data_IF_967578595424
#
_entry.id   IF_967578595424
#
_cell.length_a   1.000
_cell.length_b   1.000
_cell.length_c   1.000
_cell.angle_alpha   90.00
_cell.angle_beta   90.00
_cell.angle_gamma   90.00
#
_symmetry.space_group_name_H-M   'P 1'
#
loop_
_entity.id
_entity.type
_entity.pdbx_description
1 polymer ?
#
# COMPACT_ATOMS: atom_id res chain seq x y z
N UNK A 1 30.51 60.33 7.68
CA UNK A 1 29.94 59.62 8.63
C UNK A 1 29.28 58.40 8.36
N UNK A 2 29.42 56.96 8.31
CA UNK A 2 28.76 56.24 7.35
C UNK A 2 27.12 55.74 8.00
N UNK A 3 27.00 54.97 7.08
CA UNK A 3 26.25 54.18 7.17
C UNK A 3 25.13 53.74 8.40
N UNK A 4 23.59 54.15 7.80
CA UNK A 4 22.63 53.64 7.57
C UNK A 4 22.16 52.35 7.82
N UNK A 5 21.04 51.80 8.39
CA UNK A 5 20.08 50.63 8.46
C UNK A 5 18.59 50.91 8.95
N UNK A 6 18.18 51.14 8.06
CA UNK A 6 16.51 50.67 8.39
C UNK A 6 15.88 49.64 8.98
N UNK A 7 14.75 49.43 9.26
CA UNK A 7 14.30 48.24 10.09
C UNK A 7 13.78 47.41 8.80
N UNK A 8 14.45 46.06 9.12
CA UNK A 8 14.65 44.99 7.41
C UNK A 8 12.86 44.88 8.57
N UNK A 9 12.17 44.56 7.16
CA UNK A 9 10.91 43.94 7.10
C UNK A 9 10.71 42.45 7.50
N UNK A 10 10.52 41.57 8.38
CA UNK A 10 10.44 40.80 8.61
C UNK A 10 9.16 39.92 7.84
N UNK A 11 10.03 39.00 6.67
CA UNK A 11 8.77 38.11 6.30
C UNK A 11 9.03 36.42 7.37
N UNK A 12 7.39 37.06 7.63
CA UNK A 12 7.37 35.26 8.02
C UNK A 12 6.97 34.76 7.20
N UNK A 13 8.05 33.69 7.60
CA UNK A 13 8.20 32.23 7.37
C UNK A 13 7.15 31.56 7.87
N UNK A 14 5.97 31.27 7.00
CA UNK A 14 4.93 30.41 7.56
C UNK A 14 5.83 29.01 8.33
N UNK A 15 5.22 28.55 9.48
CA UNK A 15 5.47 26.80 9.89
C UNK A 15 4.85 26.25 8.82
N UNK A 16 6.29 25.46 8.12
CA UNK A 16 5.69 24.22 7.39
C UNK A 16 4.43 23.52 8.05
N UNK A 17 3.57 23.36 7.02
CA UNK A 17 2.32 22.60 7.26
C UNK A 17 2.56 20.92 8.37
N UNK A 18 2.02 21.76 10.01
CA UNK A 18 1.59 20.10 10.41
C UNK A 18 0.97 19.17 9.57
N UNK A 19 1.17 17.90 9.68
CA UNK A 19 0.30 16.85 9.48
C UNK A 19 0.81 15.57 9.01
N UNK A 20 1.62 15.11 8.73
CA UNK A 20 2.63 14.10 9.36
C UNK A 20 2.10 13.26 10.31
N UNK A 21 0.74 12.93 10.16
CA UNK A 21 0.26 11.97 11.33
C UNK A 21 0.41 10.57 11.27
N UNK A 22 1.74 10.18 11.86
CA UNK A 22 2.15 8.93 12.08
C UNK A 22 1.66 8.73 13.47
N UNK A 23 -0.21 8.16 12.56
CA UNK A 23 -1.09 7.32 13.40
C UNK A 23 -0.17 5.95 13.12
N UNK A 24 -0.44 5.38 14.49
CA UNK A 24 0.50 4.17 14.93
C UNK A 24 -0.59 2.89 14.13
N UNK A 25 0.60 2.09 13.60
CA UNK A 25 0.29 0.54 13.19
C UNK A 25 -1.32 0.03 13.50
N UNK A 26 -1.73 0.50 14.48
CA UNK A 26 -3.49 -0.23 14.81
C UNK A 26 -4.26 0.29 13.96
N UNK A 27 -4.43 1.07 12.99
CA UNK A 27 -5.71 0.71 12.20
C UNK A 27 -5.53 0.36 10.79
N UNK A 28 -4.01 0.34 9.96
CA UNK A 28 -4.32 -0.35 8.93
C UNK A 28 -4.60 -1.13 8.22
N UNK A 29 -5.28 -0.57 7.29
CA UNK A 29 -6.35 -1.66 6.14
C UNK A 29 -5.91 -2.07 5.42
N UNK A 30 -6.51 -2.93 4.54
CA UNK A 30 -5.82 -3.99 3.34
C UNK A 30 -5.95 -2.60 2.58
N UNK A 31 -6.56 -2.02 2.43
CA UNK A 31 -6.98 -0.69 1.08
C UNK A 31 -5.30 -0.08 1.21
N UNK A 32 -4.95 0.01 2.46
CA UNK A 32 -3.93 1.05 2.49
C UNK A 32 -2.89 0.80 2.08
N UNK A 33 -2.71 -0.81 2.68
CA UNK A 33 -1.62 -1.49 1.97
C UNK A 33 -1.67 -1.62 -0.14
N UNK A 34 -2.68 -1.70 -0.23
CA UNK A 34 -2.88 -1.97 -1.83
C UNK A 34 -2.46 -0.90 -2.31
N UNK A 35 -3.42 0.28 -1.48
CA UNK A 35 -3.09 1.50 -2.72
C UNK A 35 -1.10 2.01 -2.41
N UNK A 36 -0.56 1.75 -1.26
CA UNK A 36 0.77 1.68 -0.96
C UNK A 36 1.61 0.82 -2.49
N UNK A 37 1.22 -0.36 -2.48
CA UNK A 37 1.64 -0.95 -3.37
C UNK A 37 1.80 -0.81 -4.93
N UNK A 38 0.43 0.03 -5.18
CA UNK A 38 0.32 0.33 -6.39
C UNK A 38 1.52 1.63 -6.61
N UNK A 39 2.08 2.15 -6.27
CA UNK A 39 3.05 2.91 -7.05
C UNK A 39 4.05 2.08 -7.10
N UNK A 40 4.50 0.54 -6.42
CA UNK A 40 5.71 -0.15 -6.75
C UNK A 40 5.81 -0.36 -8.23
N UNK A 41 6.98 -0.27 -8.71
CA UNK A 41 7.08 -0.56 -10.16
C UNK A 41 6.98 -2.08 -10.58
N UNK A 42 7.67 -3.11 -9.42
CA UNK A 42 7.20 -4.36 -9.60
C UNK A 42 5.40 -4.51 -9.66
N UNK A 43 4.53 -4.41 -9.18
CA UNK A 43 3.14 -4.49 -8.84
C UNK A 43 2.85 -3.67 -10.31
N UNK A 44 3.34 -2.43 -10.73
CA UNK A 44 2.82 -2.03 -12.03
C UNK A 44 3.36 -2.92 -13.40
N UNK A 45 4.33 -3.50 -13.34
CA UNK A 45 4.73 -4.71 -14.32
C UNK A 45 3.65 -5.95 -14.15
N UNK A 46 3.69 -6.47 -12.93
CA UNK A 46 2.86 -7.55 -12.32
C UNK A 46 1.05 -7.89 -12.83
N UNK A 47 0.79 -6.58 -12.87
CA UNK A 47 -0.38 -5.84 -13.33
C UNK A 47 -0.87 -5.42 -14.59
N UNK A 48 0.39 -5.48 -15.23
CA UNK A 48 0.46 -5.42 -17.04
C UNK A 48 0.97 -6.00 -17.53
N UNK A 49 1.33 -7.50 -16.96
CA UNK A 49 1.75 -8.82 -17.68
C UNK A 49 0.47 -9.94 -17.27
N UNK A 50 -0.55 -9.11 -16.15
CA UNK A 50 -1.76 -9.83 -15.88
C UNK A 50 -2.87 -9.28 -17.28
N UNK A 51 -2.89 -8.07 -17.79
CA UNK A 51 -3.84 -7.88 -18.90
C UNK A 51 -4.40 -6.64 -18.28
N UNK A 52 -3.97 -5.73 -16.67
CA UNK A 52 -4.21 -4.66 -16.04
C UNK A 52 -3.47 -3.74 -16.00
N UNK A 53 -3.88 -2.64 -14.74
CA UNK A 53 -2.88 -1.43 -14.68
C UNK A 53 -3.08 -1.10 -13.34
N UNK A 54 -2.17 -0.85 -12.22
CA UNK A 54 -2.14 0.11 -11.24
C UNK A 54 -3.04 1.08 -11.09
N UNK A 55 -3.46 1.73 -12.21
CA UNK A 55 -4.70 3.09 -12.52
C UNK A 55 -5.46 1.94 -12.58
N UNK A 56 -5.85 1.48 -13.27
CA UNK A 56 -7.43 0.41 -13.65
C UNK A 56 -7.57 0.16 -11.81
N UNK A 57 -6.71 -0.65 -11.67
CA UNK A 57 -6.88 -1.29 -10.16
C UNK A 57 -7.28 -0.04 -9.05
N UNK A 58 -6.16 0.33 -8.96
CA UNK A 58 -6.67 2.01 -8.04
C UNK A 58 -8.23 2.55 -8.16
N UNK A 59 -8.80 2.82 -9.67
CA UNK A 59 -9.93 3.48 -9.76
C UNK A 59 -11.08 2.63 -9.22
N UNK A 60 -10.78 0.63 -10.05
CA UNK A 60 -11.83 0.09 -9.46
C UNK A 60 -12.10 0.13 -7.83
N UNK A 61 -11.03 0.49 -6.87
CA UNK A 61 -10.89 -0.15 -5.59
C UNK A 61 -11.45 1.39 -4.98
N UNK A 62 -11.18 2.99 -5.36
CA UNK A 62 -11.95 3.74 -5.12
C UNK A 62 -13.04 3.82 -5.57
N UNK A 63 -13.55 3.44 -6.23
CA UNK A 63 -15.45 3.36 -7.07
C UNK A 63 -15.78 2.41 -5.80
N UNK A 64 -15.24 1.40 -5.01
CA UNK A 64 -15.94 0.61 -4.22
C UNK A 64 -16.02 0.98 -2.91
N UNK A 65 -15.01 1.80 -1.88
CA UNK A 65 -14.84 2.29 -1.07
C UNK A 65 -15.83 3.54 -1.27
N UNK A 66 -15.50 4.60 -2.48
CA UNK A 66 -16.63 5.23 -2.47
C UNK A 66 -18.12 4.86 -1.83
N UNK A 67 -18.54 3.85 -2.88
CA UNK A 67 -19.87 2.96 -2.57
C UNK A 67 -20.08 2.78 -1.22
N UNK A 68 -19.15 2.65 -0.39
CA UNK A 68 -19.63 2.15 0.86
C UNK A 68 -20.00 2.83 1.63
N UNK A 69 -19.22 4.38 1.63
CA UNK A 69 -19.81 5.46 2.42
C UNK A 69 -21.13 6.12 1.96
N UNK A 70 -21.59 5.05 3.05
CA UNK A 70 -23.42 5.26 3.53
C UNK A 70 -23.15 6.05 4.88
N UNK A 71 -21.89 6.96 5.53
CA UNK A 71 -22.57 7.46 6.78
C UNK A 71 -21.61 8.83 6.64
N UNK A 72 -21.93 10.19 6.89
CA UNK A 72 -21.41 11.05 6.37
C UNK A 72 -19.98 10.64 7.17
N UNK A 73 -19.15 11.32 6.26
CA UNK A 73 -17.61 11.13 6.56
C UNK A 73 -16.77 12.34 6.00
N UNK A 74 -16.11 12.51 7.71
CA UNK A 74 -15.11 14.15 7.79
C UNK A 74 -14.19 13.84 6.75
N UNK A 75 -13.87 14.78 5.79
CA UNK A 75 -12.89 15.26 5.02
C UNK A 75 -11.58 14.46 5.49
N UNK A 76 -11.57 14.42 6.46
CA UNK A 76 -10.05 13.92 7.37
C UNK A 76 -9.73 12.62 7.11
N UNK A 77 -10.92 11.93 6.56
CA UNK A 77 -10.35 10.41 6.38
C UNK A 77 -9.61 9.88 4.94
N UNK A 78 -10.21 10.85 4.24
CA UNK A 78 -9.58 10.58 2.74
C UNK A 78 -8.08 11.53 2.49
N UNK A 79 -7.18 12.17 3.65
CA UNK A 79 -6.03 12.19 3.38
C UNK A 79 -5.21 11.13 4.09
N UNK A 80 -4.70 10.32 2.94
CA UNK A 80 -4.02 9.26 2.54
C UNK A 80 -3.21 8.82 3.90
N UNK A 81 -3.25 7.73 4.23
CA UNK A 81 -1.87 7.02 4.97
C UNK A 81 -1.17 6.78 3.93
N UNK A 82 -0.01 6.75 4.11
CA UNK A 82 1.16 6.48 3.49
C UNK A 82 1.41 5.11 4.16
N UNK A 83 1.31 3.95 4.06
CA UNK A 83 2.37 3.10 3.85
C UNK A 83 3.40 3.12 3.54
N UNK A 84 4.82 3.04 3.78
CA UNK A 84 5.70 2.90 3.52
C UNK A 84 5.92 1.27 3.13
N UNK A 85 5.81 0.99 1.41
CA UNK A 85 5.48 -0.26 1.21
C UNK A 85 7.34 -1.28 1.99
N UNK A 86 7.78 -0.18 1.43
CA UNK A 86 9.36 -0.51 1.63
C UNK A 86 9.91 -1.43 3.01
N UNK A 87 9.53 -0.02 3.88
CA UNK A 87 9.41 -0.21 5.18
C UNK A 87 8.67 -1.54 5.34
N UNK A 88 7.96 -1.71 5.23
CA UNK A 88 6.52 -3.03 5.59
C UNK A 88 7.52 -4.05 5.20
N UNK A 89 7.97 -4.45 3.75
CA UNK A 89 8.64 -5.76 3.41
C UNK A 89 9.70 -5.76 4.26
N UNK A 90 10.49 -4.95 4.88
CA UNK A 90 11.94 -5.19 5.45
C UNK A 90 11.38 -5.69 6.95
N UNK A 91 10.44 -4.81 7.34
CA UNK A 91 9.74 -5.57 8.83
C UNK A 91 9.41 -6.73 8.65
N UNK A 92 8.65 -7.24 7.60
CA UNK A 92 8.10 -8.67 7.28
C UNK A 92 8.88 -9.88 7.31
N UNK A 93 9.94 -9.48 6.09
CA UNK A 93 11.24 -9.99 6.29
C UNK A 93 12.20 -10.68 7.52
N UNK A 94 12.35 -9.75 8.26
CA UNK A 94 12.43 -9.26 9.67
C UNK A 94 12.34 -10.43 10.74
N UNK A 95 10.71 -10.20 10.45
CA UNK A 95 9.93 -11.10 11.73
C UNK A 95 9.50 -9.92 12.77
N UNK A 96 9.67 -8.79 12.47
CA UNK A 96 9.26 -7.61 13.42
C UNK A 96 8.18 -8.00 14.32
N UNK A 97 8.50 -7.74 15.64
CA UNK A 97 6.89 -7.86 16.65
C UNK A 97 6.38 -6.75 16.42
N UNK A 98 6.65 -5.34 15.77
CA UNK A 98 5.46 -4.24 15.37
C UNK A 98 4.66 -4.43 14.70
N UNK A 99 4.45 -6.00 14.18
CA UNK A 99 3.60 -6.22 12.96
C UNK A 99 2.58 -6.70 13.55
N UNK A 100 3.02 -7.78 14.72
CA UNK A 100 1.73 -8.28 15.94
C UNK A 100 0.99 -6.55 16.27
N UNK A 101 0.84 -5.57 16.10
CA UNK A 101 0.44 -4.57 16.24
C UNK A 101 -0.94 -4.42 15.18
N UNK A 102 -0.25 -4.74 13.96
CA UNK A 102 -1.29 -4.46 12.91
C UNK A 102 -2.85 -5.24 13.15
N UNK A 103 -4.13 -4.39 12.46
CA UNK A 103 -4.98 -4.72 12.30
C UNK A 103 -4.96 -6.22 11.92
N UNK A 104 -5.82 -7.16 12.60
CA UNK A 104 -6.35 -8.42 12.09
C UNK A 104 -6.46 -9.03 10.82
N UNK A 105 -7.47 -8.00 9.91
CA UNK A 105 -7.53 -8.48 8.49
C UNK A 105 -5.76 -8.28 7.96
N UNK A 106 -5.18 -7.07 8.00
CA UNK A 106 -3.62 -6.97 7.54
C UNK A 106 -2.66 -7.65 8.12
N UNK A 107 -2.97 -8.56 9.49
CA UNK A 107 -1.58 -9.57 9.47
C UNK A 107 -2.52 -10.69 8.88
N UNK A 108 -3.61 -10.76 8.40
CA UNK A 108 -4.09 -12.29 7.75
C UNK A 108 -3.49 -11.88 6.19
N UNK A 109 -3.75 -10.78 5.53
CA UNK A 109 -2.92 -10.42 4.74
C UNK A 109 -0.87 -10.46 4.38
N UNK A 110 -0.69 -9.80 5.83
CA UNK A 110 0.94 -10.79 5.62
C UNK A 110 1.02 -12.12 5.56
N UNK A 111 0.32 -12.93 6.66
CA UNK A 111 0.53 -14.43 7.07
C UNK A 111 0.43 -14.74 5.29
N UNK A 112 -0.90 -14.80 4.95
CA UNK A 112 -0.69 -14.96 3.10
C UNK A 112 0.16 -15.03 2.47
N UNK A 113 1.06 -13.56 2.50
CA UNK A 113 2.41 -13.29 1.66
C UNK A 113 3.48 -13.99 1.91
N UNK A 114 3.45 -14.30 3.44
CA UNK A 114 4.84 -15.20 3.89
C UNK A 114 4.33 -16.41 3.35
N UNK A 115 3.07 -17.11 3.27
CA UNK A 115 2.91 -18.30 2.66
C UNK A 115 3.23 -18.50 1.37
N UNK A 116 2.35 -16.98 0.32
CA UNK A 116 2.89 -17.05 -1.46
C UNK A 116 4.41 -16.94 -1.66
N UNK A 117 5.10 -16.44 -0.77
CA UNK A 117 6.91 -15.85 -0.93
C UNK A 117 7.23 -17.83 -0.89
N UNK A 118 6.71 -18.42 0.18
CA UNK A 118 7.37 -20.15 0.64
C UNK A 118 6.75 -20.82 -0.45
N UNK A 119 5.77 -20.73 -1.44
CA UNK A 119 5.50 -21.60 -2.13
C UNK A 119 5.70 -21.43 -3.78
N UNK A 120 6.50 -20.30 -4.13
CA UNK A 120 7.52 -20.02 -4.81
C UNK A 120 8.69 -19.81 -4.61
N UNK A 121 8.95 -20.42 -3.66
CA UNK A 121 10.39 -20.39 -3.55
C UNK A 121 11.60 -19.68 -3.35
N UNK A 122 11.06 -18.54 -3.23
CA UNK A 122 11.21 -16.93 -2.96
C UNK A 122 12.15 -16.58 -1.76
N UNK A 123 13.19 -16.22 -1.66
CA UNK A 123 14.16 -16.17 -0.49
C UNK A 123 14.00 -14.82 0.54
N UNK A 124 12.49 -14.02 -0.06
CA UNK A 124 12.48 -12.99 0.72
C UNK A 124 10.71 -12.68 0.23
N UNK A 125 10.15 -12.01 0.77
CA UNK A 125 9.21 -11.42 0.45
C UNK A 125 9.01 -10.49 0.11
N UNK A 126 8.45 -10.48 -1.47
CA UNK A 126 7.97 -9.07 -2.10
C UNK A 126 6.42 -8.71 -2.02
N UNK A 127 6.77 -7.37 -3.07
CA UNK A 127 5.77 -6.45 -3.22
C UNK A 127 4.23 -7.19 -3.76
N UNK A 128 5.10 -8.39 -4.96
CA UNK A 128 4.17 -9.19 -5.54
C UNK A 128 3.49 -10.12 -4.93
N UNK A 129 3.93 -10.64 -3.70
CA UNK A 129 3.73 -11.62 -2.49
C UNK A 129 2.73 -10.80 -2.15
N UNK A 130 2.87 -10.14 -1.33
CA UNK A 130 2.00 -8.68 -1.06
C UNK A 130 0.30 -8.75 -1.89
N UNK A 131 0.52 -8.11 -3.23
CA UNK A 131 -0.29 -8.43 -4.28
C UNK A 131 -1.55 -9.86 -4.25
N UNK A 132 -0.59 -10.94 -4.54
CA UNK A 132 -1.46 -11.98 -4.11
C UNK A 132 -1.83 -12.13 -3.24
N UNK A 133 -1.61 -11.93 -2.25
CA UNK A 133 -2.49 -11.76 -0.99
C UNK A 133 -3.27 -11.14 -0.29
N UNK A 134 -3.43 -10.04 -1.10
CA UNK A 134 -4.60 -8.97 -1.14
C UNK A 134 -5.81 -9.34 -1.82
N UNK A 135 -4.88 -9.49 -3.00
CA UNK A 135 -6.22 -10.10 -4.49
C UNK A 135 -6.96 -11.23 -3.66
N UNK A 136 -6.16 -12.57 -3.37
CA UNK A 136 -6.58 -13.75 -2.68
C UNK A 136 -7.42 -13.18 -1.29
N UNK A 137 -7.44 -12.42 -0.72
CA UNK A 137 -7.98 -11.52 0.86
C UNK A 137 -9.32 -12.12 0.42
N UNK A 138 -10.21 -12.02 1.94
CA UNK A 138 -11.67 -11.63 2.05
C UNK A 138 -11.83 -10.42 1.93
N UNK A 139 -11.30 -9.49 1.97
CA UNK A 139 -11.64 -7.73 2.24
C UNK A 139 -12.90 -7.72 1.39
N UNK A 140 -14.00 -6.91 1.56
CA UNK A 140 -14.96 -6.33 0.90
C UNK A 140 -14.49 -5.41 -0.44
N UNK A 141 -13.45 -4.95 -0.63
CA UNK A 141 -13.43 -3.71 -1.61
C UNK A 141 -12.28 -4.50 -2.21
N UNK A 142 -10.75 -4.72 -2.11
CA UNK A 142 -9.47 -5.26 -2.56
C UNK A 142 -9.93 -6.37 -3.69
N UNK A 143 -10.63 -7.61 -2.89
CA UNK A 143 -10.67 -8.68 -3.68
C UNK A 143 -11.77 -8.84 -4.53
N UNK A 144 -12.88 -7.98 -4.31
CA UNK A 144 -13.73 -7.88 -5.61
C UNK A 144 -13.67 -6.92 -7.04
N UNK A 145 -13.16 -5.54 -6.35
CA UNK A 145 -12.59 -4.78 -7.26
C UNK A 145 -11.54 -5.62 -8.39
N UNK A 146 -10.40 -6.34 -7.87
CA UNK A 146 -9.16 -7.25 -8.91
C UNK A 146 -10.01 -8.32 -9.24
N UNK A 147 -11.20 -8.51 -8.83
CA UNK A 147 -12.69 -9.56 -9.84
C UNK A 147 -13.36 -8.81 -11.02
N UNK A 148 -13.29 -7.23 -10.61
CA UNK A 148 -14.00 -6.85 -11.69
C UNK A 148 -13.41 -6.87 -12.41
N UNK A 149 -11.94 -6.77 -12.02
CA UNK A 149 -10.49 -6.18 -13.75
C UNK A 149 -9.98 -7.64 -13.86
N UNK A 150 -11.31 -8.74 -14.00
CA UNK A 150 -10.47 -10.21 -14.20
C UNK A 150 -9.20 -10.55 -13.56
N UNK A 151 -8.35 -9.93 -13.03
CA UNK A 151 -7.34 -10.47 -12.00
C UNK A 151 -7.72 -11.00 -10.96
N UNK A 152 -7.74 -12.54 -10.96
CA UNK A 152 -7.72 -13.22 -10.00
C UNK A 152 -6.43 -13.47 -9.43
N UNK A 153 -6.38 -14.16 -8.38
CA UNK A 153 -5.05 -14.67 -7.19
C UNK A 153 -4.33 -15.89 -8.24
N UNK A 154 -4.88 -16.89 -8.66
CA UNK A 154 -3.85 -17.51 -9.77
C UNK A 154 -3.55 -16.97 -11.04
N UNK A 155 -4.08 -16.13 -11.72
CA UNK A 155 -3.75 -15.03 -12.85
C UNK A 155 -2.40 -14.25 -12.65
N UNK A 156 -2.53 -13.80 -11.07
CA UNK A 156 -1.39 -12.95 -10.56
C UNK A 156 -0.12 -13.78 -10.41
N UNK A 157 -0.34 -14.51 -9.54
CA UNK A 157 0.83 -15.54 -9.12
C UNK A 157 1.32 -16.38 -10.01
N UNK A 158 0.62 -16.55 -11.38
CA UNK A 158 0.72 -17.00 -13.15
C UNK A 158 1.99 -16.36 -13.57
N UNK A 159 1.72 -15.43 -13.08
CA UNK A 159 2.78 -14.22 -14.12
C UNK A 159 4.01 -14.00 -12.80
N UNK A 160 3.74 -14.07 -11.50
CA UNK A 160 5.06 -13.98 -10.92
C UNK A 160 5.51 -14.98 -10.76
N UNK A 161 5.35 -16.08 -10.96
CA UNK A 161 5.90 -17.52 -11.39
C UNK A 161 6.53 -17.52 -12.31
N UNK A 162 6.65 -16.69 -13.21
CA UNK A 162 7.15 -16.99 -14.84
C UNK A 162 8.26 -15.65 -14.73
N UNK A 163 8.67 -14.78 -14.06
CA UNK A 163 9.34 -14.08 -13.88
C UNK A 163 10.71 -14.81 -12.97
N UNK A 164 9.99 -15.61 -12.04
CA UNK A 164 11.18 -16.00 -11.35
C UNK A 164 11.73 -15.81 -9.85
N UNK A 165 11.87 -16.04 -9.06
CA UNK A 165 12.49 -15.26 -7.73
C UNK A 165 13.44 -14.23 -7.92
N UNK A 166 12.78 -13.20 -6.94
CA UNK A 166 14.26 -12.63 -7.07
C UNK A 166 15.12 -12.75 -6.23
N UNK A 167 16.65 -12.42 -6.50
CA UNK A 167 17.48 -12.45 -6.09
C UNK A 167 17.82 -11.13 -5.32
N UNK A 168 17.79 -10.92 -3.97
CA UNK A 168 17.89 -9.88 -3.33
C UNK A 168 19.31 -9.20 -3.09
#
# INVERSE_FOLDING_TARGET
MRAATGPISLRAVAPRAAGEHDRGMGDTAPEDLLRALLDDATVGAVLSAAGSSAADLRVAVERRWLARLDREVDDELLRGRRVDVGALLRALNEGAPALGRLPADARAVLGRAVHESASLHASCIGAEHLLIALVAGADPVVAPAAAELGLRAATVRGVVARRGPRVG
#
